data_IF_916966154471
#
_entry.id   IF_916966154471
#
_cell.length_a   1.000
_cell.length_b   1.000
_cell.length_c   1.000
_cell.angle_alpha   90.00
_cell.angle_beta   90.00
_cell.angle_gamma   90.00
#
_symmetry.space_group_name_H-M   'P 1'
#
loop_
_entity.id
_entity.type
_entity.pdbx_description
1 polymer ?
#
# COMPACT_ATOMS: atom_id res chain seq x y z
N UNK A 1 -2.24 -21.25 -34.25
CA UNK A 1 -1.59 -21.53 -32.83
C UNK A 1 -2.18 -20.58 -32.13
N UNK A 2 -2.71 -20.40 -31.09
CA UNK A 2 -3.22 -19.50 -30.28
C UNK A 2 -2.49 -18.93 -29.37
N UNK A 3 -2.49 -17.66 -29.41
CA UNK A 3 -1.38 -16.81 -28.32
C UNK A 3 -1.74 -17.60 -26.89
N UNK A 4 -0.69 -17.51 -26.72
CA UNK A 4 -0.87 -18.03 -25.12
C UNK A 4 -1.35 -16.28 -24.20
N UNK A 5 -2.60 -16.02 -23.81
CA UNK A 5 -2.82 -15.07 -23.11
C UNK A 5 -2.18 -15.13 -22.07
N UNK A 6 -0.91 -14.10 -21.64
CA UNK A 6 -0.42 -14.07 -20.27
C UNK A 6 -1.60 -13.47 -19.54
N UNK A 7 -1.57 -14.27 -18.41
CA UNK A 7 -2.48 -14.03 -17.58
C UNK A 7 -2.08 -12.97 -16.29
N UNK A 8 -2.49 -11.95 -16.33
CA UNK A 8 -2.24 -10.31 -16.06
C UNK A 8 -2.17 -10.94 -14.19
N UNK A 9 -0.51 -10.44 -13.93
CA UNK A 9 -0.70 -10.91 -12.10
C UNK A 9 -0.12 -9.11 -11.90
N UNK A 10 -0.93 -8.96 -10.49
CA UNK A 10 -0.90 -7.84 -9.74
C UNK A 10 -0.28 -8.35 -8.03
N UNK A 11 0.65 -7.13 -7.98
CA UNK A 11 0.92 -6.82 -6.44
C UNK A 11 0.39 -6.32 -6.13
N UNK A 12 -0.29 -5.67 -4.86
CA UNK A 12 -1.12 -5.32 -3.74
C UNK A 12 -0.14 -4.93 -2.91
N UNK A 13 0.32 -3.69 -2.55
CA UNK A 13 1.17 -3.23 -1.72
C UNK A 13 0.25 -2.28 -0.61
N UNK A 14 -1.11 -2.58 0.14
CA UNK A 14 -1.59 -1.98 1.06
C UNK A 14 -0.31 -0.90 2.08
N UNK A 15 -1.00 -0.17 2.19
CA UNK A 15 -0.40 0.92 3.42
C UNK A 15 -0.95 0.02 4.80
N UNK A 16 -0.20 0.13 5.70
CA UNK A 16 -0.73 -0.61 6.64
C UNK A 16 -1.61 -0.28 7.28
N UNK A 17 -2.63 0.12 7.53
CA UNK A 17 -3.60 1.19 8.12
C UNK A 17 -5.36 0.44 7.74
N UNK A 18 -6.26 0.44 8.37
CA UNK A 18 -7.48 -0.66 8.10
C UNK A 18 -8.40 0.13 7.06
N UNK A 19 -7.93 1.12 6.56
CA UNK A 19 -8.76 2.09 5.71
C UNK A 19 -8.02 2.09 4.23
N UNK A 20 -6.53 1.39 4.27
CA UNK A 20 -5.83 1.32 3.09
C UNK A 20 -6.14 -0.66 2.82
N UNK A 21 -5.97 -1.41 3.58
CA UNK A 21 -6.00 -2.89 3.89
C UNK A 21 -7.12 -3.14 3.12
N UNK A 22 -7.94 -2.84 4.22
CA UNK A 22 -9.50 -3.48 3.45
C UNK A 22 -10.34 -3.59 2.38
N UNK A 23 -9.97 -1.77 1.70
CA UNK A 23 -10.43 -1.87 0.56
C UNK A 23 -9.59 -2.91 -0.62
N UNK A 24 -8.04 -2.71 -0.48
CA UNK A 24 -6.90 -3.28 -1.07
C UNK A 24 -7.15 -5.39 -1.13
N UNK A 25 -7.72 -5.62 -0.36
CA UNK A 25 -8.01 -6.87 0.07
C UNK A 25 -9.26 -7.28 -0.62
N UNK A 26 -10.21 -6.56 -0.86
CA UNK A 26 -11.38 -6.52 -1.56
C UNK A 26 -10.89 -6.43 -2.98
N UNK A 27 -10.46 -5.51 -3.28
CA UNK A 27 -10.20 -4.90 -5.10
C UNK A 27 -9.02 -6.75 -5.33
N UNK A 28 -8.42 -6.60 -4.01
CA UNK A 28 -7.47 -8.62 -4.53
C UNK A 28 -8.23 -9.57 -5.21
N UNK A 29 -9.70 -9.50 -4.47
CA UNK A 29 -10.25 -10.88 -4.33
C UNK A 29 -11.56 -10.29 -5.68
N UNK A 30 -11.50 -9.20 -5.68
CA UNK A 30 -12.85 -9.38 -7.17
C UNK A 30 -11.79 -9.40 -8.29
N UNK A 31 -10.44 -8.84 -8.81
CA UNK A 31 -9.05 -9.48 -9.53
C UNK A 31 -9.24 -10.96 -9.35
N UNK A 32 -9.23 -11.88 -8.36
CA UNK A 32 -8.40 -13.14 -8.48
C UNK A 32 -10.24 -13.85 -8.92
N UNK A 33 -11.06 -13.07 -8.85
CA UNK A 33 -12.16 -14.14 -9.39
C UNK A 33 -12.56 -13.74 -10.57
N UNK A 34 -12.07 -12.73 -11.34
CA UNK A 34 -11.63 -12.73 -12.89
C UNK A 34 -10.81 -13.39 -13.13
N UNK A 35 -9.65 -14.31 -12.58
CA UNK A 35 -8.54 -14.95 -12.77
C UNK A 35 -7.67 -14.45 -12.89
N UNK A 36 -7.58 -13.01 -12.46
CA UNK A 36 -5.99 -12.69 -12.31
C UNK A 36 -5.51 -13.23 -11.28
N UNK A 37 -4.02 -13.10 -11.70
CA UNK A 37 -2.96 -13.50 -10.32
C UNK A 37 -3.07 -12.22 -8.94
N UNK A 38 -2.88 -12.62 -8.09
CA UNK A 38 -2.50 -11.61 -7.21
C UNK A 38 -2.01 -11.99 -5.70
N UNK A 39 -0.41 -11.16 -5.49
CA UNK A 39 -0.07 -11.40 -4.91
C UNK A 39 -0.08 -10.02 -3.37
N UNK A 40 -0.99 -10.26 -2.45
CA UNK A 40 -1.21 -9.07 -1.26
C UNK A 40 -0.10 -9.05 -0.49
N UNK A 41 1.13 -8.19 -0.59
CA UNK A 41 2.03 -7.78 0.29
C UNK A 41 1.72 -7.06 1.27
N UNK A 42 2.15 -7.12 2.55
CA UNK A 42 1.93 -7.39 3.94
C UNK A 42 2.94 -7.96 5.29
N UNK A 43 2.59 -7.45 6.56
CA UNK A 43 3.56 -7.55 7.41
C UNK A 43 2.90 -9.11 7.88
N UNK A 44 3.89 -9.63 9.18
CA UNK A 44 2.64 -10.90 9.34
C UNK A 44 1.90 -10.49 10.33
N UNK A 45 1.89 -9.36 11.16
CA UNK A 45 0.49 -9.48 12.07
C UNK A 45 -0.74 -8.97 11.21
N UNK A 46 -0.51 -8.01 10.06
CA UNK A 46 -1.39 -8.05 9.33
C UNK A 46 -1.87 -8.95 8.59
N UNK A 47 -1.07 -9.83 7.95
CA UNK A 47 -1.49 -11.06 7.06
C UNK A 47 -2.51 -12.09 8.10
N UNK A 48 -1.98 -12.06 9.51
CA UNK A 48 -2.86 -13.19 10.26
C UNK A 48 -4.77 -11.99 10.56
N UNK A 49 -4.70 -10.99 10.29
CA UNK A 49 -6.24 -10.03 10.19
C UNK A 49 -6.60 -10.89 9.04
N UNK A 50 -6.43 -11.22 7.73
CA UNK A 50 -7.12 -11.61 6.70
C UNK A 50 -6.90 -13.05 6.40
N UNK A 51 -6.48 -14.00 7.29
CA UNK A 51 -6.30 -15.55 7.19
C UNK A 51 -7.16 -16.38 7.18
N UNK A 52 -8.60 -15.89 7.12
CA UNK A 52 -9.75 -16.17 7.56
C UNK A 52 -10.09 -16.13 6.39
N UNK A 53 -10.41 -15.14 5.34
CA UNK A 53 -10.59 -14.83 4.28
C UNK A 53 -9.85 -15.33 2.92
N UNK A 54 -8.86 -14.89 2.78
CA UNK A 54 -7.62 -15.21 2.10
C UNK A 54 -7.40 -17.00 2.00
N UNK A 55 -7.68 -17.76 3.20
CA UNK A 55 -7.45 -19.38 3.24
C UNK A 55 -9.48 -19.49 2.68
N UNK A 56 -10.38 -18.92 2.76
CA UNK A 56 -11.00 -19.77 2.34
C UNK A 56 -11.04 -19.33 0.80
N UNK A 57 -10.51 -18.10 -0.05
CA UNK A 57 -10.55 -17.11 -1.35
C UNK A 57 -9.13 -18.88 -1.91
N UNK A 58 -8.43 -18.80 -1.23
CA UNK A 58 -7.28 -19.91 -1.81
C UNK A 58 -8.20 -21.41 -1.59
N UNK A 59 -8.77 -22.13 -0.60
CA UNK A 59 -9.48 -23.41 -0.68
C UNK A 59 -10.32 -22.98 -1.88
N UNK A 60 -11.16 -22.25 -2.35
CA UNK A 60 -11.95 -21.65 -3.19
C UNK A 60 -11.76 -22.07 -4.91
N UNK A 61 -9.97 -22.28 -5.02
CA UNK A 61 -8.99 -22.14 -6.16
C UNK A 61 -9.03 -20.77 -6.64
N UNK A 62 -9.17 -19.52 -5.94
CA UNK A 62 -8.96 -18.20 -6.15
C UNK A 62 -7.60 -18.11 -6.52
N UNK A 63 -6.33 -17.43 -7.24
CA UNK A 63 -4.99 -17.08 -7.55
C UNK A 63 -4.54 -16.06 -6.70
N UNK A 64 -4.57 -16.11 -5.38
CA UNK A 64 -4.00 -15.17 -4.29
C UNK A 64 -2.85 -16.25 -3.29
N UNK A 65 -2.10 -14.84 -3.68
CA UNK A 65 -0.92 -15.33 -2.54
C UNK A 65 -0.84 -14.17 -1.46
N UNK A 66 -0.52 -14.46 -0.37
CA UNK A 66 -0.29 -13.27 0.96
C UNK A 66 1.70 -13.72 0.72
N UNK A 67 2.28 -12.23 0.57
CA UNK A 67 3.78 -12.51 0.90
C UNK A 67 3.88 -11.34 2.12
N UNK A 68 4.39 -11.85 3.61
CA UNK A 68 4.90 -11.39 4.86
C UNK A 68 6.09 -11.14 4.73
N UNK A 69 5.99 -9.53 5.31
CA UNK A 69 7.36 -8.79 5.03
C UNK A 69 7.40 -8.26 6.49
N UNK A 70 8.27 -8.66 7.28
CA UNK A 70 8.46 -8.15 8.89
C UNK A 70 8.64 -6.71 8.94
N UNK A 71 8.06 -5.96 9.98
CA UNK A 71 8.54 -4.39 10.16
C UNK A 71 9.23 -4.60 11.04
N UNK A 72 10.58 -3.67 10.90
CA UNK A 72 11.52 -3.56 11.94
C UNK A 72 11.29 -2.70 12.97
N UNK A 73 9.95 -2.95 14.05
CA UNK A 73 9.47 -2.53 14.58
C UNK A 73 10.70 -2.02 15.83
N UNK A 74 11.57 -3.36 16.37
CA UNK A 74 12.42 -3.25 17.61
C UNK A 74 13.46 -2.26 17.18
N UNK A 75 14.09 -2.25 15.91
CA UNK A 75 14.97 -1.43 15.70
C UNK A 75 14.61 0.18 15.45
N UNK A 76 13.64 0.48 15.30
CA UNK A 76 13.31 1.94 15.44
C UNK A 76 12.79 2.07 16.54
N UNK A 77 12.26 1.47 17.71
CA UNK A 77 11.57 1.67 19.12
C UNK A 77 10.60 1.66 19.42
N UNK A 78 9.69 0.59 18.45
CA UNK A 78 8.37 0.11 18.63
C UNK A 78 8.50 -0.91 19.22
N UNK A 79 7.13 -1.33 20.03
CA UNK A 79 6.67 -2.35 21.00
C UNK A 79 6.68 -3.14 19.43
N UNK A 80 7.22 -4.48 20.37
CA UNK A 80 7.18 -5.74 18.99
C UNK A 80 5.89 -5.75 18.84
N UNK A 81 5.35 -6.12 17.65
CA UNK A 81 3.73 -6.64 16.68
C UNK A 81 3.39 -5.01 16.41
N UNK A 82 4.02 -3.88 16.74
CA UNK A 82 3.08 -2.57 16.55
C UNK A 82 3.47 -2.02 14.28
N UNK A 83 2.54 -3.24 14.28
CA UNK A 83 2.82 -3.20 12.72
C UNK A 83 1.55 -2.72 11.60
N UNK A 84 0.43 -2.20 12.66
CA UNK A 84 -1.00 -1.65 11.86
C UNK A 84 -0.37 -0.03 12.68
N UNK A 85 -1.18 0.93 11.55
CA UNK A 85 -1.67 2.39 12.25
C UNK A 85 -2.24 2.74 13.21
N UNK A 86 -3.37 2.04 13.41
CA UNK A 86 -4.56 1.88 14.46
C UNK A 86 -4.34 1.14 15.90
N UNK A 87 -2.57 0.44 15.82
CA UNK A 87 -2.56 0.12 17.22
C UNK A 87 -1.60 1.18 17.78
N UNK A 88 -1.19 2.57 17.27
CA UNK A 88 -0.19 3.62 17.23
C UNK A 88 -0.77 4.65 18.27
N UNK A 89 -0.70 4.98 19.75
CA UNK A 89 -1.48 5.79 20.77
C UNK A 89 -0.79 7.22 20.52
N UNK A 90 0.41 7.67 20.10
CA UNK A 90 1.05 8.79 20.05
C UNK A 90 1.66 9.14 18.85
N UNK A 91 1.97 10.65 18.61
CA UNK A 91 3.16 10.76 17.31
C UNK A 91 3.73 10.46 17.63
N UNK A 92 4.54 10.25 18.75
CA UNK A 92 5.84 9.72 18.27
C UNK A 92 6.24 7.97 18.02
N UNK A 93 5.01 7.39 18.31
CA UNK A 93 4.74 6.26 17.56
C UNK A 93 4.45 5.91 16.55
N UNK A 94 3.58 6.48 15.56
CA UNK A 94 3.65 6.77 14.41
C UNK A 94 4.58 7.71 13.91
N UNK A 95 5.41 8.31 14.26
CA UNK A 95 7.21 8.82 13.54
C UNK A 95 7.82 7.67 13.33
N UNK A 96 7.68 6.96 14.82
CA UNK A 96 8.72 5.89 14.85
C UNK A 96 8.56 4.56 13.45
N UNK A 97 7.06 4.48 13.42
CA UNK A 97 6.05 3.58 12.37
C UNK A 97 6.54 3.93 11.29
N UNK A 98 6.81 5.20 10.49
CA UNK A 98 7.15 5.35 9.63
C UNK A 98 8.38 5.32 9.38
N UNK A 99 9.20 5.77 10.22
CA UNK A 99 10.89 5.04 9.92
C UNK A 99 10.85 3.51 9.63
N UNK A 100 10.26 3.01 10.59
CA UNK A 100 10.53 1.26 10.20
C UNK A 100 9.72 0.60 8.79
N UNK A 101 8.63 1.49 8.26
CA UNK A 101 8.17 1.35 6.51
C UNK A 101 9.50 2.00 5.68
N UNK A 102 10.27 3.18 6.20
CA UNK A 102 10.52 3.59 5.62
C UNK A 102 12.04 2.53 5.13
N UNK A 103 12.46 1.82 6.55
CA UNK A 103 13.22 0.82 6.65
C UNK A 103 12.97 -0.20 5.91
N UNK A 104 11.72 -0.71 5.55
CA UNK A 104 11.32 -1.58 4.63
C UNK A 104 11.82 -1.78 3.10
N UNK A 105 12.00 -0.19 2.61
CA UNK A 105 12.60 0.52 1.49
C UNK A 105 14.06 0.40 1.03
N UNK A 106 15.10 0.31 2.33
CA UNK A 106 15.87 0.40 2.25
C UNK A 106 16.91 -0.70 1.48
N UNK A 107 16.14 -2.06 1.60
CA UNK A 107 17.26 -3.62 0.75
C UNK A 107 17.25 -2.90 -0.92
N UNK A 108 16.13 -2.13 -1.01
CA UNK A 108 15.86 -1.67 -2.66
C UNK A 108 15.98 0.24 -3.14
N UNK A 109 16.88 0.92 -2.49
CA UNK A 109 16.44 2.73 -2.55
C UNK A 109 16.17 3.01 -3.74
N UNK A 110 15.50 3.10 -4.47
CA UNK A 110 14.64 4.22 -5.04
C UNK A 110 13.67 5.00 -4.76
N UNK A 111 13.67 6.28 -4.01
CA UNK A 111 12.30 7.25 -3.61
C UNK A 111 11.43 6.87 -2.95
N UNK A 112 11.56 6.61 -1.86
CA UNK A 112 10.48 6.90 -0.79
C UNK A 112 10.99 8.40 0.41
N UNK A 113 11.47 9.69 0.02
CA UNK A 113 11.68 10.36 0.67
C UNK A 113 10.48 12.08 0.32
N UNK A 114 9.65 11.43 -0.79
CA UNK A 114 8.53 12.66 -0.93
C UNK A 114 7.37 12.07 -0.17
N UNK A 115 6.75 11.29 0.62
CA UNK A 115 6.05 10.91 1.15
C UNK A 115 6.29 11.38 2.67
N UNK A 116 7.21 10.97 3.17
CA UNK A 116 7.97 11.83 4.37
C UNK A 116 8.28 13.25 4.20
N UNK A 117 8.71 13.88 3.44
CA UNK A 117 8.21 15.28 2.64
C UNK A 117 6.99 15.68 2.88
N UNK A 118 6.06 15.40 1.61
CA UNK A 118 4.94 16.27 1.89
C UNK A 118 4.03 15.96 3.15
N UNK A 119 4.73 15.08 4.16
CA UNK A 119 4.12 15.33 5.69
C UNK A 119 4.36 16.41 6.38
N UNK A 120 5.38 16.96 5.83
CA UNK A 120 6.10 17.56 7.27
C UNK A 120 6.72 18.84 6.40
N UNK A 121 7.00 19.29 4.93
CA UNK A 121 6.85 20.08 4.19
C UNK A 121 5.74 21.11 4.23
N UNK A 122 5.68 21.97 4.32
CA UNK A 122 4.24 23.39 4.35
C UNK A 122 4.02 23.39 2.58
N UNK A 123 3.03 23.91 2.38
CA UNK A 123 2.97 23.85 0.94
C UNK A 123 3.37 25.11 0.22
N UNK A 124 4.64 24.66 -0.46
CA UNK A 124 4.90 25.53 -1.92
C UNK A 124 6.14 24.82 -2.51
N UNK A 125 5.63 24.79 -3.80
CA UNK A 125 6.89 24.09 -4.74
C UNK A 125 6.93 22.77 -5.44
N UNK A 126 5.08 22.23 -6.08
CA UNK A 126 5.28 21.78 -7.18
C UNK A 126 5.24 22.44 -8.32
N UNK A 127 6.74 22.02 -8.99
CA UNK A 127 6.43 22.79 -9.96
C UNK A 127 6.64 21.34 -11.40
N UNK A 128 6.05 21.06 -12.33
CA UNK A 128 5.75 20.71 -13.78
C UNK A 128 5.38 19.01 -12.75
N UNK A 129 4.42 18.71 -14.50
CA UNK A 129 3.54 17.71 -14.42
C UNK A 129 3.84 16.68 -14.93
N UNK A 130 5.31 16.58 -14.97
CA UNK A 130 5.91 15.36 -16.14
C UNK A 130 6.54 14.58 -15.85
N UNK A 131 7.00 14.18 -14.84
CA UNK A 131 8.27 13.27 -13.87
C UNK A 131 7.49 11.57 -14.13
N UNK A 132 8.75 10.97 -14.33
CA UNK A 132 8.21 9.57 -14.44
C UNK A 132 9.29 9.00 -13.75
N UNK A 133 8.62 7.86 -12.83
CA UNK A 133 9.48 6.76 -12.04
C UNK A 133 9.72 5.61 -12.41
N UNK A 134 10.54 4.74 -12.08
CA UNK A 134 10.64 3.06 -12.29
C UNK A 134 10.37 2.82 -10.19
N UNK A 135 10.11 1.48 -10.68
CA UNK A 135 9.77 0.58 -9.19
C UNK A 135 11.09 -0.45 -9.13
N UNK A 136 11.78 -0.46 -8.56
CA UNK A 136 13.13 -1.23 -8.37
C UNK A 136 12.33 -2.37 -7.96
N UNK A 137 12.86 -3.87 -7.96
CA UNK A 137 12.94 -5.78 -7.78
C UNK A 137 11.41 -5.94 -8.60
N UNK A 138 10.70 -5.47 -9.27
CA UNK A 138 9.89 -5.62 -10.50
C UNK A 138 10.99 -6.85 -11.65
N UNK A 139 10.63 -7.92 -12.13
CA UNK A 139 11.24 -8.24 -13.00
C UNK A 139 11.37 -7.45 -14.35
N UNK A 140 9.73 -7.27 -14.66
CA UNK A 140 9.36 -6.22 -15.69
C UNK A 140 9.32 -4.88 -15.64
N UNK A 141 9.63 -4.25 -16.57
CA UNK A 141 9.80 -2.43 -16.35
C UNK A 141 8.64 -2.16 -16.33
N UNK A 142 8.10 -2.01 -15.25
CA UNK A 142 6.59 -1.01 -14.85
C UNK A 142 6.79 0.28 -15.17
N UNK A 143 6.08 0.75 -16.32
CA UNK A 143 6.17 2.46 -16.36
C UNK A 143 4.69 2.85 -16.31
N UNK A 144 4.47 3.88 -15.31
CA UNK A 144 3.55 4.56 -15.06
C UNK A 144 3.60 6.22 -15.52
N UNK A 145 2.13 6.07 -16.09
CA UNK A 145 2.26 8.23 -16.11
C UNK A 145 1.42 8.88 -15.60
N UNK A 146 1.64 9.90 -14.60
CA UNK A 146 0.90 10.30 -13.49
C UNK A 146 -0.33 10.96 -13.85
N UNK A 147 -1.08 11.41 -14.78
CA UNK A 147 -2.23 11.55 -15.44
C UNK A 147 -3.17 10.46 -14.99
N UNK A 148 -2.67 9.12 -14.77
CA UNK A 148 -3.48 8.27 -14.91
C UNK A 148 -3.19 7.73 -13.22
N UNK A 149 -2.43 8.25 -12.30
CA UNK A 149 -2.37 8.47 -10.79
C UNK A 149 -4.36 9.42 -10.48
N UNK A 150 -4.67 8.71 -9.79
CA UNK A 150 -6.26 9.14 -9.52
C UNK A 150 -5.71 10.08 -7.92
N UNK A 151 -6.19 11.65 -8.21
CA UNK A 151 -5.94 12.84 -7.95
C UNK A 151 -6.19 12.73 -6.17
N UNK A 152 -5.34 13.45 -5.62
CA UNK A 152 -5.51 13.31 -4.13
C UNK A 152 -6.68 13.96 -3.46
N UNK A 153 -7.49 13.59 -2.50
CA UNK A 153 -9.13 13.55 -2.33
C UNK A 153 -8.84 15.05 -1.76
N UNK A 154 -9.91 15.82 -2.20
CA UNK A 154 -9.65 17.65 -1.76
C UNK A 154 -10.77 16.92 -0.31
N UNK A 155 -10.69 17.65 0.66
CA UNK A 155 -11.58 18.04 1.84
C UNK A 155 -12.00 19.19 1.36
N UNK A 156 -13.03 18.57 1.20
CA UNK A 156 -13.80 20.09 1.38
C UNK A 156 -14.36 20.55 2.41
N UNK A 157 -13.77 21.43 2.52
CA UNK A 157 -14.26 22.16 4.27
C UNK A 157 -15.65 22.95 4.39
N UNK A 158 -16.41 22.50 5.47
CA UNK A 158 -18.13 22.65 5.34
C UNK A 158 -18.45 24.29 5.26
N UNK A 159 -19.56 24.37 4.49
CA UNK A 159 -20.11 25.60 4.85
C UNK A 159 -21.26 25.51 4.34
N UNK A 160 -22.18 25.98 4.49
CA UNK A 160 -23.83 26.14 4.44
C UNK A 160 -24.69 24.56 4.21
N UNK A 161 -25.23 24.72 5.78
CA UNK A 161 -26.52 23.75 5.47
C UNK A 161 -27.75 24.50 6.44
N UNK A 162 -27.74 26.24 6.81
CA UNK A 162 -29.17 26.45 7.25
C UNK A 162 -29.80 27.26 6.44
N UNK A 163 -30.79 27.23 6.08
CA UNK A 163 -32.37 27.81 5.40
C UNK A 163 -33.39 27.15 4.39
N UNK A 164 -33.70 26.23 4.97
CA UNK A 164 -35.47 27.34 5.17
C UNK A 164 -36.09 26.00 5.96
#
# INVERSE_FOLDING_TARGET
MGSLIEQPYFILFPFMAPGHMNPMVDIGMLLAQHGMMITIVTSPYNAVRFEKILSRATESGLPIQVVRLPVPCIEVGLPEGSENLDMLSSLDLFLKFIRAIDMLQEPHKIHSSKVLEALTSDSESLTSDSEYFTVPGLPDKVEFRKARVPAPYHQESGRNFMRK
#
